data_IF_517152601077
#
_entry.id   IF_517152601077
#
_cell.length_a   1.000
_cell.length_b   1.000
_cell.length_c   1.000
_cell.angle_alpha   90.00
_cell.angle_beta   90.00
_cell.angle_gamma   90.00
#
_symmetry.space_group_name_H-M   'P 1'
#
loop_
_entity.id
_entity.type
_entity.pdbx_description
1 polymer ?
#
# COMPACT_ATOMS: atom_id res chain seq x y z
N UNK A 1 11.77 19.86 12.56
CA UNK A 1 10.58 18.66 12.82
C UNK A 1 9.59 17.87 11.74
N UNK A 2 9.01 18.93 10.72
CA UNK A 2 8.45 18.74 10.04
C UNK A 2 9.84 18.12 8.36
N UNK A 3 10.73 18.24 8.03
CA UNK A 3 11.34 17.70 7.32
C UNK A 3 11.52 15.59 8.11
N UNK A 4 11.55 15.42 8.72
CA UNK A 4 11.57 14.11 9.14
C UNK A 4 9.32 13.43 8.77
N UNK A 5 8.84 14.10 9.09
CA UNK A 5 7.84 14.05 8.59
C UNK A 5 7.58 14.02 7.11
N UNK A 6 7.69 14.99 6.54
CA UNK A 6 7.69 14.81 5.30
C UNK A 6 8.29 13.67 4.14
N UNK A 7 9.59 13.44 5.34
CA UNK A 7 10.46 12.06 4.34
C UNK A 7 9.36 10.79 4.92
N UNK A 8 9.06 11.06 6.02
CA UNK A 8 8.46 9.55 6.32
C UNK A 8 6.91 9.60 5.98
N UNK A 9 6.27 10.41 5.39
CA UNK A 9 4.65 10.62 4.75
C UNK A 9 4.74 10.61 3.25
N UNK A 10 5.79 11.30 2.70
CA UNK A 10 5.76 11.93 1.69
C UNK A 10 6.58 11.23 0.54
N UNK A 11 7.70 10.80 0.84
CA UNK A 11 8.37 10.14 0.12
C UNK A 11 8.28 8.77 0.46
N UNK A 12 9.07 7.52 -0.33
CA UNK A 12 8.99 6.10 -0.43
C UNK A 12 10.18 6.15 0.37
N UNK A 13 10.00 6.47 1.30
CA UNK A 13 11.23 5.91 2.55
C UNK A 13 11.62 4.40 2.82
N UNK A 14 11.05 3.83 1.73
CA UNK A 14 11.98 2.40 1.33
C UNK A 14 12.82 2.30 0.19
N UNK A 15 13.10 3.60 -0.23
CA UNK A 15 14.04 3.89 -1.94
C UNK A 15 15.44 4.40 -0.79
N UNK A 16 16.39 3.25 -0.96
CA UNK A 16 17.92 3.18 -0.65
C UNK A 16 18.39 5.04 -1.37
N UNK A 17 17.91 5.92 -2.18
CA UNK A 17 18.12 7.02 -2.63
C UNK A 17 17.91 8.07 -1.47
N UNK A 18 16.26 7.81 -1.18
CA UNK A 18 15.88 8.23 -0.36
C UNK A 18 15.96 8.21 1.07
N UNK A 19 16.68 7.03 1.58
CA UNK A 19 17.31 7.21 2.83
C UNK A 19 18.69 7.64 2.58
N UNK A 20 19.63 7.42 1.88
CA UNK A 20 20.90 8.03 1.79
C UNK A 20 20.69 9.79 1.54
N UNK A 21 19.75 10.15 1.05
CA UNK A 21 19.13 11.69 0.86
C UNK A 21 19.36 12.18 2.45
N UNK A 22 18.23 11.46 3.17
CA UNK A 22 18.12 11.66 4.80
C UNK A 22 19.00 11.63 5.34
N UNK A 23 19.71 10.55 5.16
CA UNK A 23 20.71 10.78 6.25
C UNK A 23 21.91 11.28 5.94
N UNK A 24 22.66 12.06 4.40
CA UNK A 24 22.90 13.37 4.19
C UNK A 24 22.72 14.45 4.82
N UNK A 25 20.98 14.86 5.12
CA UNK A 25 20.45 15.86 6.01
C UNK A 25 21.11 15.93 7.06
N UNK A 26 20.76 14.39 7.82
CA UNK A 26 20.79 14.33 9.36
C UNK A 26 22.82 14.07 9.69
N UNK A 27 23.32 13.70 8.68
CA UNK A 27 24.83 13.71 8.80
C UNK A 27 25.30 12.71 9.98
N UNK A 28 24.99 12.42 10.96
CA UNK A 28 24.97 11.80 12.28
C UNK A 28 23.84 11.55 13.30
N UNK A 29 23.95 10.16 13.81
CA UNK A 29 23.13 9.69 14.59
C UNK A 29 21.99 10.79 15.52
N UNK A 30 23.19 11.64 15.96
CA UNK A 30 22.88 12.88 17.29
C UNK A 30 21.75 13.85 16.66
N UNK A 31 21.84 14.06 15.69
CA UNK A 31 20.81 14.68 14.57
C UNK A 31 19.88 13.88 14.73
N UNK A 32 19.88 12.52 14.11
CA UNK A 32 18.79 12.31 13.69
C UNK A 32 17.82 11.84 15.00
N UNK A 33 18.65 11.18 16.34
CA UNK A 33 17.81 11.05 17.58
C UNK A 33 17.04 12.32 17.88
N UNK A 34 18.00 13.55 17.70
CA UNK A 34 17.10 15.04 18.14
C UNK A 34 16.09 14.98 17.26
N UNK A 35 16.11 14.92 16.04
CA UNK A 35 15.17 15.58 15.09
C UNK A 35 13.76 14.25 15.52
N UNK A 36 13.99 13.22 16.09
CA UNK A 36 12.60 12.34 16.27
C UNK A 36 12.50 12.43 17.90
N UNK A 37 13.28 13.35 18.71
CA UNK A 37 12.02 13.53 19.99
C UNK A 37 11.45 14.76 19.81
N UNK A 38 12.83 15.61 19.31
CA UNK A 38 11.64 16.44 18.76
C UNK A 38 10.54 16.64 17.68
N UNK A 39 10.41 15.85 17.23
CA UNK A 39 9.27 15.84 16.22
C UNK A 39 8.16 15.18 17.31
N UNK A 40 8.34 14.19 17.80
CA UNK A 40 7.68 13.57 19.13
C UNK A 40 7.19 14.38 20.05
N UNK A 41 7.72 15.41 20.59
CA UNK A 41 7.61 16.35 21.77
C UNK A 41 6.62 17.62 21.09
N UNK A 42 7.33 17.59 19.59
CA UNK A 42 6.18 18.89 19.10
C UNK A 42 4.75 18.31 18.51
N UNK A 43 4.81 17.20 18.31
CA UNK A 43 3.51 16.54 17.44
C UNK A 43 2.46 16.54 19.03
N UNK A 44 3.70 15.58 20.74
CA UNK A 44 2.14 15.87 21.26
C UNK A 44 2.29 16.95 22.16
N UNK A 45 2.64 18.40 21.74
CA UNK A 45 2.83 19.87 22.53
C UNK A 45 1.73 19.83 21.65
N UNK A 46 1.14 19.62 20.68
CA UNK A 46 0.74 20.66 19.83
C UNK A 46 -1.57 20.29 19.44
N UNK A 47 -1.51 18.54 19.54
CA UNK A 47 -2.42 18.30 19.93
C UNK A 47 -2.71 16.55 20.18
N UNK A 48 -2.79 15.68 21.50
CA UNK A 48 -3.12 14.61 21.69
C UNK A 48 -3.43 13.73 20.56
N UNK A 49 -3.52 14.09 19.37
CA UNK A 49 -4.00 13.58 18.57
C UNK A 49 -3.34 13.39 17.09
N UNK A 50 -2.27 14.07 17.50
CA UNK A 50 -1.31 14.41 15.93
C UNK A 50 -0.40 13.14 15.70
N UNK A 51 0.33 12.40 17.25
CA UNK A 51 0.93 11.46 16.35
C UNK A 51 0.35 9.79 17.04
N UNK A 52 -0.31 9.37 15.92
CA UNK A 52 -1.22 8.39 15.70
C UNK A 52 0.18 7.42 15.69
N UNK A 53 -0.25 6.13 15.65
CA UNK A 53 0.17 4.37 15.99
C UNK A 53 1.01 4.45 14.36
N UNK A 54 -0.11 4.96 12.85
CA UNK A 54 0.81 5.05 11.83
C UNK A 54 2.21 5.34 11.60
N UNK A 55 1.43 7.36 11.99
CA UNK A 55 2.51 7.98 12.46
C UNK A 55 3.62 7.26 12.43
N UNK A 56 3.96 6.94 14.00
CA UNK A 56 4.67 6.32 14.62
C UNK A 56 5.17 5.32 13.84
N UNK A 57 4.44 4.10 12.90
CA UNK A 57 5.36 3.63 11.87
C UNK A 57 6.11 4.14 11.18
N UNK A 58 5.25 5.14 10.50
CA UNK A 58 6.16 5.62 9.38
C UNK A 58 7.84 6.25 9.60
N UNK A 59 7.24 7.37 10.64
CA UNK A 59 8.67 8.21 11.15
C UNK A 59 9.63 6.93 11.67
N UNK A 60 9.58 5.97 12.99
CA UNK A 60 10.05 4.89 13.23
C UNK A 60 10.93 4.19 11.89
N UNK A 61 10.46 3.91 11.03
CA UNK A 61 10.55 2.77 9.88
C UNK A 61 11.83 3.94 9.54
N UNK A 62 11.55 5.26 8.82
CA UNK A 62 12.65 5.99 8.23
C UNK A 62 13.54 6.46 8.98
N UNK A 63 13.21 6.31 10.35
CA UNK A 63 14.69 6.66 11.78
C UNK A 63 15.37 5.18 11.50
N UNK A 64 14.86 4.25 11.66
CA UNK A 64 15.80 3.19 11.22
C UNK A 64 16.44 2.51 10.26
N UNK A 65 15.91 3.15 9.29
CA UNK A 65 16.51 2.86 7.62
C UNK A 65 17.90 3.98 7.95
N UNK A 66 17.62 5.14 8.32
CA UNK A 66 18.34 6.63 8.33
C UNK A 66 19.98 5.91 9.57
N UNK A 67 19.71 5.61 10.73
CA UNK A 67 20.27 5.24 11.39
C UNK A 67 21.04 4.29 11.19
N UNK A 68 20.32 2.90 10.27
CA UNK A 68 21.10 2.23 9.62
C UNK A 68 22.26 2.28 8.79
N UNK A 69 21.69 3.47 7.63
CA UNK A 69 22.56 4.10 6.75
C UNK A 69 23.84 4.18 7.57
N UNK A 70 23.39 5.55 8.46
CA UNK A 70 24.41 6.45 8.98
C UNK A 70 25.52 5.92 9.97
N UNK A 71 25.19 4.45 10.65
CA UNK A 71 26.21 3.72 11.23
C UNK A 71 27.01 3.10 10.03
N UNK A 72 26.51 2.91 8.92
CA UNK A 72 27.62 1.72 7.87
C UNK A 72 28.56 2.68 6.85
N UNK A 73 30.08 2.78 6.85
CA UNK A 73 30.19 3.57 5.73
C UNK A 73 30.08 2.67 4.36
N UNK A 74 30.67 3.41 3.10
CA UNK A 74 29.88 2.65 1.58
C UNK A 74 30.42 1.96 1.44
N UNK A 75 31.84 1.47 1.94
CA UNK A 75 32.13 -0.10 0.68
C UNK A 75 31.50 -1.67 1.86
N UNK A 76 31.07 -1.21 3.08
CA UNK A 76 31.18 -2.17 3.74
C UNK A 76 28.95 -2.01 3.53
N UNK A 77 28.04 -1.41 3.51
CA UNK A 77 26.82 -1.22 2.80
C UNK A 77 26.43 -2.45 1.91
N UNK A 78 26.83 -2.48 0.89
CA UNK A 78 26.82 -3.76 -0.25
C UNK A 78 27.43 -5.54 0.10
N UNK A 79 28.10 -5.51 1.07
CA UNK A 79 28.27 -6.95 1.23
C UNK A 79 27.71 -7.58 2.77
N UNK A 80 27.53 -6.26 3.67
CA UNK A 80 26.79 -6.60 5.01
C UNK A 80 25.22 -6.79 4.65
N UNK A 81 24.37 -5.78 4.12
CA UNK A 81 23.22 -6.23 3.81
C UNK A 81 22.87 -7.62 2.91
N UNK A 82 23.70 -8.03 2.04
CA UNK A 82 23.50 -8.98 1.53
C UNK A 82 23.50 -10.36 2.36
N UNK A 83 24.90 -10.41 3.42
CA UNK A 83 24.62 -11.12 4.45
C UNK A 83 23.54 -11.49 5.31
N UNK A 84 23.33 -10.12 6.18
CA UNK A 84 21.93 -10.16 6.96
C UNK A 84 20.64 -10.43 5.93
N UNK A 85 20.52 -10.39 4.55
CA UNK A 85 19.35 -11.03 4.13
C UNK A 85 19.39 -12.25 3.71
N UNK A 86 20.65 -12.81 3.57
CA UNK A 86 20.93 -14.24 3.74
C UNK A 86 20.32 -15.07 4.73
N UNK A 87 21.03 -14.36 5.87
CA UNK A 87 20.59 -15.06 7.03
C UNK A 87 19.48 -14.78 7.67
N UNK A 88 18.13 -13.70 7.07
CA UNK A 88 17.39 -13.27 7.64
C UNK A 88 16.09 -14.48 6.64
N UNK A 89 16.56 -14.68 5.53
CA UNK A 89 16.12 -15.53 4.79
C UNK A 89 16.11 -17.26 5.48
N UNK A 90 17.17 -17.42 5.56
CA UNK A 90 17.50 -18.87 6.20
C UNK A 90 16.61 -18.71 7.39
N UNK A 91 16.61 -17.75 7.94
CA UNK A 91 16.08 -17.88 9.39
C UNK A 91 14.02 -18.13 9.32
N UNK A 92 14.04 -17.27 8.17
CA UNK A 92 12.63 -17.38 7.49
C UNK A 92 11.86 -18.66 6.95
N UNK A 93 12.94 -19.20 6.32
CA UNK A 93 12.62 -20.61 5.60
C UNK A 93 13.42 -22.00 6.46
N UNK A 94 13.71 -21.79 7.87
CA UNK A 94 13.85 -22.50 8.80
C UNK A 94 12.24 -22.86 9.49
N UNK A 95 11.58 -21.95 9.59
CA UNK A 95 10.15 -21.84 10.13
C UNK A 95 9.07 -22.34 9.30
N UNK A 96 9.33 -22.41 7.71
CA UNK A 96 8.59 -22.75 6.86
C UNK A 96 8.59 -24.34 6.34
N UNK A 97 7.31 -24.72 6.16
CA UNK A 97 7.52 -25.51 5.54
C UNK A 97 8.10 -26.29 4.51
N UNK A 98 8.88 -27.63 4.02
CA UNK A 98 9.97 -27.84 3.42
C UNK A 98 8.77 -27.86 1.73
N UNK A 99 7.58 -28.12 1.55
CA UNK A 99 6.84 -28.10 0.40
C UNK A 99 6.59 -26.54 -0.44
N UNK A 100 7.09 -25.38 1.01
CA UNK A 100 6.91 -24.28 0.68
C UNK A 100 8.33 -23.54 -0.34
N UNK A 101 9.57 -24.12 0.64
CA UNK A 101 11.12 -23.50 0.18
C UNK A 101 11.16 -23.37 -1.58
N UNK A 102 10.51 -23.73 -1.99
CA UNK A 102 10.85 -23.31 -3.79
C UNK A 102 10.54 -21.88 -3.91
N UNK A 103 9.21 -22.14 -3.62
CA UNK A 103 8.10 -20.98 -3.88
C UNK A 103 9.04 -19.95 -3.05
N UNK A 104 9.60 -19.62 -1.44
CA UNK A 104 10.23 -19.16 -0.82
C UNK A 104 11.64 -18.29 -1.70
N UNK A 105 12.05 -19.55 -1.93
CA UNK A 105 13.35 -18.70 -2.94
C UNK A 105 13.41 -18.01 -4.18
N UNK A 106 12.70 -18.43 -4.96
CA UNK A 106 11.99 -17.52 -5.81
C UNK A 106 11.21 -16.34 -5.30
N UNK A 107 10.52 -16.29 -4.82
CA UNK A 107 10.23 -14.89 -4.08
C UNK A 107 10.87 -14.25 -3.60
N UNK A 108 12.36 -14.53 -2.50
CA UNK A 108 13.36 -13.96 -2.24
C UNK A 108 14.10 -13.10 -3.28
N UNK A 109 14.30 -13.43 -4.48
CA UNK A 109 14.93 -13.18 -5.40
C UNK A 109 14.17 -12.15 -6.49
N UNK A 110 13.09 -12.56 -6.85
CA UNK A 110 12.09 -11.79 -7.78
C UNK A 110 11.21 -10.58 -6.81
N UNK A 111 10.95 -10.27 -5.54
CA UNK A 111 10.65 -9.61 -4.59
C UNK A 111 11.28 -8.42 -4.33
N UNK A 112 10.69 -7.25 -4.65
CA UNK A 112 11.76 -5.83 -4.11
C UNK A 112 12.07 -6.05 -2.58
N UNK A 113 13.53 -6.39 -2.40
CA UNK A 113 14.23 -6.01 -0.58
C UNK A 113 13.42 -4.73 0.01
N UNK A 114 12.48 -4.30 -0.34
CA UNK A 114 12.26 -3.66 0.56
C UNK A 114 10.82 -4.25 1.08
N UNK A 115 10.45 -5.11 0.62
CA UNK A 115 9.31 -5.91 1.27
C UNK A 115 9.72 -6.61 2.14
N UNK A 116 10.83 -6.76 2.73
CA UNK A 116 11.12 -8.14 3.39
C UNK A 116 11.46 -7.43 4.93
N UNK A 117 11.91 -6.26 4.61
CA UNK A 117 12.67 -5.19 5.60
C UNK A 117 11.35 -4.61 6.65
N UNK A 118 10.27 -4.77 6.54
CA UNK A 118 9.53 -4.59 6.95
C UNK A 118 7.87 -5.18 7.38
N UNK A 119 8.46 -6.35 7.57
CA UNK A 119 7.40 -7.32 7.50
C UNK A 119 8.10 -8.39 8.66
N UNK A 120 7.11 -8.77 9.71
CA UNK A 120 7.59 -9.51 10.40
C UNK A 120 7.58 -11.45 10.01
N UNK A 121 8.44 -12.08 10.18
CA UNK A 121 8.94 -13.32 9.63
C UNK A 121 7.26 -14.19 9.64
N UNK A 122 6.85 -13.91 10.83
CA UNK A 122 5.71 -14.86 10.51
C UNK A 122 4.59 -14.41 9.54
N UNK A 123 4.62 -12.37 9.30
CA UNK A 123 3.61 -12.38 8.26
C UNK A 123 4.32 -12.99 6.75
N UNK A 124 5.38 -12.94 6.58
CA UNK A 124 5.94 -13.50 5.47
C UNK A 124 5.89 -14.88 5.12
N UNK A 125 5.65 -15.43 6.27
CA UNK A 125 5.32 -16.82 6.16
C UNK A 125 4.03 -17.15 5.69
N UNK A 126 3.05 -16.08 6.33
CA UNK A 126 1.41 -16.16 5.28
C UNK A 126 1.36 -15.80 3.73
N UNK A 127 2.74 -15.21 3.62
CA UNK A 127 2.58 -14.10 2.06
C UNK A 127 2.81 -15.92 1.37
N UNK A 128 3.93 -16.30 1.75
CA UNK A 128 4.34 -17.19 1.11
C UNK A 128 3.40 -18.67 1.08
N UNK A 129 2.74 -18.89 1.85
CA UNK A 129 1.69 -19.93 1.60
C UNK A 129 0.49 -19.25 0.79
N UNK A 130 0.46 -18.31 0.75
CA UNK A 130 -0.84 -17.49 -0.29
C UNK A 130 -0.33 -17.84 -1.65
N UNK A 131 0.94 -16.85 -2.06
CA UNK A 131 1.88 -17.22 -3.17
C UNK A 131 1.64 -18.92 -3.62
N UNK A 132 1.91 -19.82 -2.88
CA UNK A 132 2.18 -21.21 -3.28
C UNK A 132 0.65 -21.38 -3.22
N UNK A 133 -0.27 -21.19 -2.57
CA UNK A 133 -1.84 -21.63 -3.17
C UNK A 133 -2.28 -21.01 -4.45
N UNK A 134 -1.77 -19.73 -4.96
CA UNK A 134 -2.11 -19.47 -5.99
C UNK A 134 -0.65 -20.05 -7.32
N UNK A 135 0.06 -20.27 -7.14
CA UNK A 135 0.59 -21.27 -8.06
C UNK A 135 -0.08 -22.54 -8.19
N UNK A 136 -0.29 -22.96 -7.16
CA UNK A 136 -0.86 -24.31 -7.09
C UNK A 136 -1.89 -24.63 -7.53
N UNK A 137 -2.96 -23.41 -7.25
CA UNK A 137 -4.43 -23.56 -7.64
C UNK A 137 -4.09 -22.92 -9.57
N UNK A 138 -3.27 -22.38 -9.77
CA UNK A 138 -3.00 -21.72 -11.48
C UNK A 138 -2.52 -23.11 -12.25
N UNK A 139 -1.74 -23.75 -11.57
CA UNK A 139 -1.22 -25.24 -12.39
C UNK A 139 -2.02 -26.20 -12.29
N UNK A 140 -3.11 -26.39 -11.68
CA UNK A 140 -4.25 -27.10 -11.77
C UNK A 140 -4.80 -26.52 -12.90
N UNK A 141 -5.21 -25.80 -12.65
CA UNK A 141 -6.27 -24.93 -13.71
C UNK A 141 -5.62 -23.70 -14.56
N UNK A 142 -4.95 -24.06 -15.88
CA UNK A 142 -3.82 -23.41 -16.54
C UNK A 142 -5.12 -22.70 -17.56
N UNK A 143 -6.09 -22.94 -17.48
CA UNK A 143 -7.07 -22.45 -18.91
C UNK A 143 -8.23 -21.31 -18.36
N UNK A 144 -7.96 -21.44 -17.00
CA UNK A 144 -8.83 -19.99 -16.01
C UNK A 144 -8.25 -18.84 -16.60
N UNK A 145 -9.69 -17.92 -16.98
CA UNK A 145 -8.67 -16.43 -17.03
C UNK A 145 -8.45 -15.71 -16.24
N UNK A 146 -9.03 -16.06 -15.02
CA UNK A 146 -8.65 -15.23 -13.26
C UNK A 146 -8.63 -16.79 -12.58
N UNK A 147 -7.28 -16.68 -11.74
CA UNK A 147 -7.26 -17.29 -10.76
C UNK A 147 -6.59 -16.69 -9.14
N UNK A 148 -6.82 -16.44 -8.07
CA UNK A 148 -6.34 -16.01 -7.24
C UNK A 148 -6.18 -16.88 -5.56
N UNK A 149 -5.59 -16.51 -4.77
CA UNK A 149 -5.18 -17.31 -3.61
C UNK A 149 -6.00 -15.62 -2.60
N UNK A 150 -6.28 -15.90 -1.61
CA UNK A 150 -6.71 -15.22 -0.76
C UNK A 150 -6.91 -15.30 0.60
N UNK A 151 -6.42 -14.68 1.41
CA UNK A 151 -6.56 -15.24 2.73
C UNK A 151 -6.55 -13.94 3.74
N UNK A 152 -7.49 -14.35 4.78
CA UNK A 152 -7.73 -13.16 5.75
C UNK A 152 -7.29 -13.76 7.09
N UNK A 153 -6.89 -12.91 7.89
CA UNK A 153 -6.41 -12.49 9.07
C UNK A 153 -6.78 -11.83 10.20
N UNK A 154 -7.31 -12.49 11.03
CA UNK A 154 -8.41 -11.11 12.11
C UNK A 154 -7.44 -10.91 12.94
N UNK A 155 -7.94 -9.18 12.85
CA UNK A 155 -6.92 -8.53 14.02
C UNK A 155 -8.29 -8.14 15.04
N UNK A 156 -9.12 -8.50 15.87
CA UNK A 156 -9.94 -8.38 16.32
C UNK A 156 -9.91 -7.20 17.34
N UNK A 157 -8.54 -7.30 18.40
CA UNK A 157 -8.06 -6.54 19.02
C UNK A 157 -7.85 -4.70 18.54
N UNK A 158 -7.86 -5.10 17.13
CA UNK A 158 -7.25 -3.72 16.41
C UNK A 158 -8.16 -3.05 15.89
N UNK A 159 -9.49 -3.87 15.33
CA UNK A 159 -10.69 -3.36 14.64
C UNK A 159 -10.62 -3.41 13.20
N UNK A 160 -9.27 -4.85 12.79
CA UNK A 160 -9.27 -4.26 11.00
C UNK A 160 -9.01 -6.60 11.08
N UNK A 161 -8.99 -6.79 9.65
CA UNK A 161 -8.58 -7.52 9.24
C UNK A 161 -7.66 -7.55 8.24
N UNK A 162 -6.19 -8.36 7.95
CA UNK A 162 -5.75 -8.36 6.98
C UNK A 162 -6.29 -9.05 5.84
N UNK A 163 -6.01 -8.96 4.37
CA UNK A 163 -6.40 -9.43 3.22
C UNK A 163 -5.07 -9.29 2.85
N UNK A 164 -4.65 -10.54 2.21
CA UNK A 164 -3.60 -10.99 1.44
C UNK A 164 -4.04 -11.74 0.07
N UNK A 165 -3.80 -11.19 -0.94
CA UNK A 165 -4.30 -11.34 -2.33
C UNK A 165 -2.86 -11.90 -3.26
N UNK A 166 -2.82 -12.75 -3.49
CA UNK A 166 -1.98 -13.50 -4.49
C UNK A 166 -2.59 -13.86 -6.19
N UNK A 167 -2.28 -13.25 -6.85
CA UNK A 167 -2.91 -12.94 -8.54
C UNK A 167 -1.47 -12.95 -9.21
N UNK A 168 -1.81 -13.20 -10.83
CA UNK A 168 -1.33 -12.43 -11.76
C UNK A 168 -2.30 -10.90 -11.78
N UNK A 169 -1.04 -10.10 -12.35
CA UNK A 169 -1.53 -8.82 -13.26
C UNK A 169 -2.20 -8.58 -14.25
N UNK A 170 -2.77 -8.15 -14.07
CA UNK A 170 -3.95 -8.07 -15.30
C UNK A 170 -4.19 -7.12 -15.19
N UNK A 171 -5.19 -6.15 -16.60
CA UNK A 171 -5.55 -4.71 -16.71
C UNK A 171 -6.78 -4.23 -15.75
N UNK A 172 -6.35 -3.40 -14.74
CA UNK A 172 -6.78 -2.84 -14.03
C UNK A 172 -6.74 -3.38 -12.61
N UNK A 173 -6.31 -4.63 -12.58
CA UNK A 173 -6.45 -5.23 -11.15
C UNK A 173 -6.96 -4.82 -9.92
N UNK A 174 -5.76 -3.89 -9.57
CA UNK A 174 -6.44 -2.90 -7.96
C UNK A 174 -7.34 -1.53 -7.88
N UNK A 175 -7.58 -2.06 -9.40
CA UNK A 175 -8.97 -0.91 -9.44
C UNK A 175 -10.30 -2.19 -8.80
N UNK A 176 -10.33 -2.65 -9.99
CA UNK A 176 -11.01 -4.57 -9.87
C UNK A 176 -11.30 -4.77 -7.96
N UNK A 177 -9.79 -5.00 -7.49
CA UNK A 177 -9.71 -5.19 -5.92
C UNK A 177 -10.74 -4.12 -5.20
N UNK A 178 -10.37 -3.11 -5.11
CA UNK A 178 -10.94 -1.41 -4.58
C UNK A 178 -12.76 -2.08 -4.92
N UNK A 179 -12.78 -1.76 -6.12
CA UNK A 179 -14.10 -2.25 -6.82
C UNK A 179 -15.06 -3.50 -5.78
N UNK A 180 -14.08 -4.45 -5.76
CA UNK A 180 -14.95 -5.46 -4.95
C UNK A 180 -15.26 -5.39 -3.03
N UNK A 181 -14.06 -4.77 -2.89
CA UNK A 181 -14.29 -4.21 -1.23
C UNK A 181 -15.07 -3.66 -1.03
N UNK A 182 -14.86 -2.43 -2.08
CA UNK A 182 -16.35 -1.11 -1.79
C UNK A 182 -17.86 -1.71 -2.36
N UNK A 183 -18.02 -2.51 -2.57
CA UNK A 183 -19.17 -3.23 -3.30
C UNK A 183 -19.52 -4.12 -1.93
N UNK A 184 -18.82 -4.28 -1.24
CA UNK A 184 -19.26 -5.27 -0.23
C UNK A 184 -19.40 -4.54 1.45
N UNK A 185 -19.48 -2.83 1.23
CA UNK A 185 -18.92 -1.82 1.94
C UNK A 185 -18.06 -2.03 3.14
N UNK A 186 -16.69 -2.06 2.41
CA UNK A 186 -15.28 -2.79 3.13
C UNK A 186 -14.40 -1.06 2.68
N UNK A 187 -13.81 -0.84 4.16
CA UNK A 187 -12.98 0.45 4.32
C UNK A 187 -11.43 -0.26 3.99
N UNK A 188 -11.30 0.63 3.01
CA UNK A 188 -9.51 0.19 3.14
C UNK A 188 -8.54 1.05 4.13
N UNK A 189 -8.38 0.44 5.45
CA UNK A 189 -7.50 1.37 6.02
C UNK A 189 -5.53 1.83 5.52
N UNK A 190 -5.62 0.31 5.34
CA UNK A 190 -4.18 0.59 4.24
C UNK A 190 -3.92 -0.46 3.23
N UNK A 191 -2.94 -0.08 2.34
CA UNK A 191 -2.78 -0.99 1.45
C UNK A 191 -1.33 -1.10 0.63
N UNK A 192 -0.47 -2.16 0.96
CA UNK A 192 0.71 -2.39 -0.11
C UNK A 192 0.54 -3.37 -0.97
N UNK A 193 0.87 -2.85 -2.32
CA UNK A 193 0.57 -3.21 -3.45
C UNK A 193 2.06 -3.85 -4.11
N UNK A 194 2.17 -5.36 -4.38
CA UNK A 194 3.16 -5.50 -4.99
C UNK A 194 3.21 -6.09 -6.44
N UNK A 195 4.24 -6.05 -7.43
CA UNK A 195 4.13 -6.57 -8.39
C UNK A 195 5.37 -7.38 -9.06
N UNK A 196 6.10 -8.31 -8.73
CA UNK A 196 7.04 -9.14 -9.20
C UNK A 196 7.08 -8.68 -10.70
N UNK A 197 8.32 -8.92 -10.90
CA UNK A 197 9.06 -9.48 -12.71
C UNK A 197 8.00 -10.59 -13.60
N UNK A 198 7.74 -11.27 -12.73
CA UNK A 198 7.33 -12.52 -13.38
C UNK A 198 5.87 -12.20 -13.70
N UNK A 199 5.34 -11.44 -13.41
CA UNK A 199 3.83 -10.63 -13.68
C UNK A 199 3.09 -11.39 -12.15
N UNK A 200 3.55 -11.50 -11.54
CA UNK A 200 2.97 -12.31 -10.04
C UNK A 200 2.26 -11.00 -9.01
N UNK A 201 1.28 -10.99 -8.55
CA UNK A 201 0.98 -9.71 -7.33
C UNK A 201 0.55 -10.44 -6.04
N UNK A 202 1.31 -9.62 -5.14
CA UNK A 202 1.15 -9.61 -3.77
C UNK A 202 0.60 -8.65 -3.22
N UNK A 203 -0.73 -8.59 -3.10
CA UNK A 203 -1.05 -7.11 -2.49
C UNK A 203 -1.91 -7.66 -1.48
N UNK A 204 -1.28 -6.77 -0.21
CA UNK A 204 -1.36 -6.57 1.23
C UNK A 204 -2.69 -5.35 1.80
N UNK A 205 -3.62 -5.78 2.36
CA UNK A 205 -4.85 -4.66 2.60
C UNK A 205 -4.99 -4.98 4.28
N UNK A 206 -5.36 -4.04 4.24
CA UNK A 206 -5.84 -3.68 6.17
C UNK A 206 -7.07 -3.29 6.08
N UNK A 207 -8.09 -4.25 6.25
CA UNK A 207 -9.83 -3.72 5.86
C UNK A 207 -10.92 -3.68 6.80
N UNK A 208 -11.54 -2.94 7.28
CA UNK A 208 -12.67 -3.06 8.41
C UNK A 208 -13.96 -3.02 7.18
N UNK A 209 -14.98 -3.25 8.50
CA UNK A 209 -16.68 -2.53 7.87
C UNK A 209 -16.64 -1.62 8.55
N UNK A 210 -17.46 -0.60 8.58
CA UNK A 210 -18.38 0.68 8.65
C UNK A 210 -18.31 0.70 10.17
N UNK A 211 -18.63 -0.10 11.02
CA UNK A 211 -18.81 0.07 12.74
C UNK A 211 -16.60 0.26 12.94
N UNK A 212 -15.82 0.03 12.21
CA UNK A 212 -14.04 -0.44 12.66
C UNK A 212 -14.26 -1.83 13.21
N UNK A 213 -14.38 -2.90 12.50
CA UNK A 213 -14.72 -4.16 12.97
C UNK A 213 -13.93 -4.87 11.70
N UNK A 214 -13.15 -6.18 12.84
CA UNK A 214 -12.37 -6.95 11.88
C UNK A 214 -13.84 -8.06 10.65
N UNK A 215 -13.56 -8.51 9.61
CA UNK A 215 -14.03 -8.78 8.83
C UNK A 215 -14.10 -10.22 9.79
N UNK A 216 -14.91 -11.03 10.15
CA UNK A 216 -14.82 -12.23 10.94
C UNK A 216 -16.22 -13.39 10.64
N UNK A 217 -16.87 -12.77 9.55
CA UNK A 217 -18.06 -13.38 8.94
C UNK A 217 -17.34 -14.02 7.40
N UNK A 218 -17.49 -15.53 8.01
CA UNK A 218 -16.63 -16.37 6.83
C UNK A 218 -17.74 -15.97 5.72
N UNK A 219 -19.04 -16.22 5.31
CA UNK A 219 -20.10 -16.20 4.52
C UNK A 219 -19.87 -14.59 3.89
N UNK A 220 -19.60 -13.77 4.62
CA UNK A 220 -19.14 -12.40 4.07
C UNK A 220 -17.71 -12.51 2.91
N UNK A 221 -16.57 -13.16 3.65
CA UNK A 221 -15.60 -13.34 3.53
C UNK A 221 -15.04 -14.11 1.64
N UNK A 222 -16.12 -15.19 1.95
CA UNK A 222 -16.53 -16.06 0.51
C UNK A 222 -17.45 -15.42 -0.73
N UNK A 223 -18.49 -14.11 -0.08
CA UNK A 223 -18.69 -13.65 -0.70
C UNK A 223 -18.14 -12.38 -1.53
N UNK A 224 -17.10 -11.75 -0.74
CA UNK A 224 -16.25 -11.09 -1.38
C UNK A 224 -15.22 -11.92 -2.48
N UNK A 225 -15.01 -13.26 -1.98
CA UNK A 225 -13.81 -13.39 -2.93
C UNK A 225 -14.63 -13.62 -4.64
N UNK A 226 -15.90 -14.30 -4.16
CA UNK A 226 -17.08 -14.76 -5.41
C UNK A 226 -17.04 -13.45 -6.08
N UNK A 227 -17.44 -12.57 -5.79
CA UNK A 227 -17.44 -11.02 -6.11
C UNK A 227 -16.02 -10.77 -7.21
N UNK A 228 -14.64 -11.00 -6.51
CA UNK A 228 -14.02 -10.70 -7.16
C UNK A 228 -13.29 -11.22 -8.51
N UNK A 229 -13.84 -12.99 -8.37
CA UNK A 229 -13.77 -13.65 -9.51
C UNK A 229 -15.00 -13.12 -10.39
N UNK A 230 -15.94 -12.97 -10.48
CA UNK A 230 -17.38 -12.52 -11.02
C UNK A 230 -16.96 -10.96 -11.78
N UNK A 231 -15.97 -10.07 -11.21
CA UNK A 231 -15.40 -8.88 -12.08
C UNK A 231 -14.77 -9.16 -12.85
N UNK A 232 -13.11 -9.78 -12.26
CA UNK A 232 -11.96 -10.27 -12.39
C UNK A 232 -12.22 -11.12 -14.25
N UNK A 233 -13.30 -11.90 -13.98
CA UNK A 233 -13.62 -12.48 -15.37
C UNK A 233 -13.90 -12.07 -16.72
N UNK A 234 -14.66 -10.42 -16.18
CA UNK A 234 -14.73 -9.38 -17.37
C UNK A 234 -13.48 -8.15 -17.50
N UNK A 235 -13.03 -7.98 -18.98
CA UNK A 235 -11.80 -7.27 -19.08
C UNK A 235 -12.51 -6.12 -19.18
N UNK A 236 -13.40 -5.52 -19.30
CA UNK A 236 -14.33 -4.25 -19.67
C UNK A 236 -15.13 -4.31 -18.38
N UNK A 237 -15.09 -4.67 -17.09
CA UNK A 237 -16.14 -4.73 -15.98
C UNK A 237 -16.93 -3.52 -16.10
N UNK A 238 -18.33 -3.43 -15.42
CA UNK A 238 -18.80 -1.95 -15.64
C UNK A 238 -18.98 -1.89 -13.77
N UNK A 239 -18.21 -0.91 -13.02
CA UNK A 239 -18.35 -0.52 -11.73
C UNK A 239 -19.39 0.01 -11.39
N UNK A 240 -20.22 0.62 -12.11
CA UNK A 240 -21.27 0.75 -11.85
C UNK A 240 -22.24 -0.13 -11.35
N UNK A 241 -22.50 -1.04 -12.17
CA UNK A 241 -23.34 -2.73 -11.59
C UNK A 241 -23.35 -3.05 -9.98
N UNK A 242 -22.03 -2.74 -10.00
CA UNK A 242 -21.67 -3.05 -8.31
C UNK A 242 -21.56 -2.01 -7.40
N UNK A 243 -20.82 -0.93 -8.04
CA UNK A 243 -21.37 0.25 -6.69
C UNK A 243 -22.64 0.66 -6.36
N UNK A 244 -23.56 0.56 -5.79
CA UNK A 244 -24.73 1.15 -5.52
C UNK A 244 -24.57 2.33 -4.67
N UNK A 245 -24.50 3.37 -5.05
CA UNK A 245 -25.13 4.93 -3.50
C UNK A 245 -25.87 4.43 -2.76
N UNK A 246 -25.51 3.32 -2.16
CA UNK A 246 -26.78 3.26 -0.74
C UNK A 246 -26.84 4.36 -0.01
N UNK A 247 -27.47 5.31 -0.52
CA UNK A 247 -27.87 6.50 0.12
C UNK A 247 -29.18 6.10 1.63
N UNK A 248 -27.78 6.06 2.72
CA UNK A 248 -28.59 5.86 3.97
C UNK A 248 -29.76 6.91 4.79
N UNK A 249 -30.45 6.89 4.16
CA UNK A 249 -31.72 8.09 4.43
C UNK A 249 -31.64 8.33 5.90
N UNK A 250 -31.46 7.41 6.53
CA UNK A 250 -31.77 7.57 8.11
C UNK A 250 -30.55 8.09 8.72
N UNK A 251 -29.06 8.28 8.17
CA UNK A 251 -28.05 8.24 8.88
C UNK A 251 -28.44 10.12 9.57
N UNK A 252 -28.29 10.87 10.75
CA UNK A 252 -28.41 12.09 10.53
C UNK A 252 -27.03 12.77 9.92
N UNK A 253 -27.24 13.55 9.39
CA UNK A 253 -25.87 14.46 8.66
C UNK A 253 -24.96 14.78 9.97
N UNK A 254 -23.72 13.72 10.06
CA UNK A 254 -23.59 14.40 11.11
C UNK A 254 -22.67 15.58 10.98
N UNK A 255 -23.28 16.82 11.20
CA UNK A 255 -22.47 18.49 11.45
C UNK A 255 -21.33 18.59 12.08
N UNK A 256 -19.96 17.14 12.11
CA UNK A 256 -18.98 17.69 11.75
C UNK A 256 -18.07 17.66 11.08
N UNK A 257 -18.33 18.84 9.55
CA UNK A 257 -18.05 18.47 8.46
C UNK A 257 -16.55 19.39 8.94
N UNK A 258 -15.64 18.41 9.35
CA UNK A 258 -13.99 18.65 9.28
C UNK A 258 -13.88 19.25 7.94
N UNK A 259 -13.47 20.50 7.51
CA UNK A 259 -13.23 20.91 5.89
C UNK A 259 -11.89 20.97 5.59
N UNK A 260 -11.49 19.27 5.48
CA UNK A 260 -10.10 19.20 5.20
C UNK A 260 -10.14 19.47 4.12
N UNK A 261 -9.17 20.66 3.67
CA UNK A 261 -8.91 20.70 2.41
C UNK A 261 -8.04 19.98 1.78
N UNK A 262 -8.78 19.71 0.41
CA UNK A 262 -8.91 18.26 -0.77
C UNK A 262 -7.84 18.92 -1.39
N UNK A 263 -6.60 18.41 -1.43
CA UNK A 263 -5.66 18.41 -2.04
C UNK A 263 -5.14 17.31 -3.14
N UNK A 264 -4.96 17.68 -4.25
CA UNK A 264 -4.02 16.76 -4.95
C UNK A 264 -3.50 17.21 -5.77
N UNK A 265 -1.82 16.48 -5.96
CA UNK A 265 -0.96 17.23 -6.50
C UNK A 265 -0.47 15.78 -6.91
N UNK A 266 1.00 16.22 -8.23
CA UNK A 266 1.71 15.08 -8.92
C UNK A 266 2.86 15.99 -8.80
N UNK A 267 3.56 14.89 -8.93
CA UNK A 267 4.89 15.31 -8.48
C UNK A 267 5.84 13.87 -9.40
N UNK A 268 6.85 14.18 -9.91
CA UNK A 268 7.90 13.83 -10.31
C UNK A 268 9.17 13.93 -9.88
N UNK A 269 9.60 14.66 -8.89
CA UNK A 269 10.58 14.69 -7.78
C UNK A 269 10.35 14.09 -6.70
N UNK A 270 9.46 13.11 -6.33
CA UNK A 270 9.48 12.65 -4.64
C UNK A 270 10.30 11.37 -5.14
N UNK A 271 10.19 10.62 -6.08
CA UNK A 271 10.76 9.54 -6.34
C UNK A 271 11.58 9.49 -7.29
N UNK A 272 12.17 9.04 -8.36
CA UNK A 272 13.74 9.06 -9.22
C UNK A 272 13.34 8.29 -10.43
N UNK A 273 12.06 7.05 -9.58
CA UNK A 273 11.86 6.33 -10.81
C UNK A 273 10.26 6.09 -11.36
N UNK A 274 9.18 6.71 -10.94
CA UNK A 274 7.84 6.68 -10.42
C UNK A 274 7.69 8.58 -10.45
N UNK A 275 6.14 8.93 -10.97
CA UNK A 275 5.56 9.87 -11.22
C UNK A 275 4.51 9.50 -9.34
N UNK A 276 4.34 10.37 -9.02
CA UNK A 276 3.88 10.24 -7.31
C UNK A 276 2.63 11.32 -7.71
N UNK A 277 1.37 10.86 -7.00
CA UNK A 277 0.26 11.45 -7.15
C UNK A 277 0.06 11.21 -5.65
N UNK A 278 -0.13 12.22 -4.74
CA UNK A 278 -0.56 12.55 -3.49
C UNK A 278 -1.93 12.99 -3.16
N UNK A 279 -2.58 12.63 -2.57
CA UNK A 279 -4.75 12.89 -2.00
C UNK A 279 -4.43 12.72 -0.82
N UNK A 280 -5.51 14.35 -0.61
CA UNK A 280 -5.89 14.34 0.70
C UNK A 280 -7.16 14.75 0.39
N UNK A 281 -8.02 14.02 0.94
CA UNK A 281 -9.75 14.50 0.96
C UNK A 281 -9.92 13.37 2.00
N UNK A 282 -11.57 13.84 2.36
CA UNK A 282 -12.44 13.04 3.21
C UNK A 282 -12.47 11.76 2.23
N UNK A 283 -12.24 10.56 3.51
CA UNK A 283 -12.27 8.87 2.93
C UNK A 283 -14.00 8.55 2.81
N UNK A 284 -14.30 7.36 1.68
CA UNK A 284 -15.37 7.64 1.58
C UNK A 284 -15.32 6.07 0.87
N UNK A 285 -16.61 5.29 1.10
CA UNK A 285 -16.34 3.80 0.25
C UNK A 285 -16.46 3.96 -1.14
N UNK A 286 -15.30 3.63 -1.78
CA UNK A 286 -14.88 3.47 -3.06
C UNK A 286 -13.97 4.36 -3.88
N UNK A 287 -13.63 5.32 -2.87
CA UNK A 287 -13.09 6.74 -3.21
C UNK A 287 -11.70 6.18 -3.91
N UNK A 288 -10.72 5.16 -3.45
CA UNK A 288 -9.19 4.83 -3.95
C UNK A 288 -10.08 4.08 -5.05
N UNK A 289 -10.81 3.23 -5.60
CA UNK A 289 -11.10 3.04 -6.44
C UNK A 289 -11.95 3.83 -7.63
N UNK A 290 -12.45 4.79 -7.22
CA UNK A 290 -12.37 6.58 -8.38
C UNK A 290 -11.51 6.70 -8.98
N UNK A 291 -10.39 7.05 -7.71
CA UNK A 291 -8.91 7.56 -8.02
C UNK A 291 -8.41 6.23 -8.93
N UNK A 292 -8.00 5.10 -8.69
CA UNK A 292 -7.76 4.49 -9.30
C UNK A 292 -8.33 4.67 -10.90
N UNK A 293 -9.32 4.65 -11.00
CA UNK A 293 -9.72 4.68 -12.23
C UNK A 293 -9.81 5.48 -13.11
N UNK A 294 -9.45 6.62 -12.49
CA UNK A 294 -9.33 8.36 -13.22
C UNK A 294 -7.41 7.76 -13.42
N UNK A 295 -7.00 7.27 -12.51
CA UNK A 295 -5.57 7.06 -12.96
C UNK A 295 -5.52 6.63 -14.56
N UNK A 296 -6.14 5.05 -14.15
CA UNK A 296 -6.06 4.26 -15.62
C UNK A 296 -6.80 4.83 -16.84
N UNK A 297 -7.61 5.96 -16.62
CA UNK A 297 -8.16 6.35 -17.57
C UNK A 297 -7.39 7.56 -18.68
N UNK A 298 -6.33 7.89 -17.77
CA UNK A 298 -5.12 8.72 -18.05
C UNK A 298 -3.98 7.74 -18.87
N UNK A 299 -4.30 6.60 -18.84
CA UNK A 299 -3.15 5.48 -19.86
C UNK A 299 -2.10 5.64 -18.42
N UNK A 300 -1.97 5.21 -17.33
CA UNK A 300 -1.41 5.23 -16.50
C UNK A 300 -1.67 3.70 -15.81
N UNK A 301 -0.38 3.39 -15.47
CA UNK A 301 -0.26 2.01 -14.62
C UNK A 301 0.13 2.46 -12.93
N UNK A 302 -0.81 1.54 -12.09
CA UNK A 302 0.09 1.82 -10.85
C UNK A 302 1.16 1.04 -10.83
N UNK A 303 1.83 1.21 -10.19
CA UNK A 303 3.08 -0.06 -9.76
C UNK A 303 3.02 -0.03 -8.01
N UNK A 304 2.92 1.18 -7.51
CA UNK A 304 3.37 0.47 -5.84
C UNK A 304 2.43 1.85 -5.87
N UNK A 305 1.16 1.85 -4.43
CA UNK A 305 0.91 2.84 -3.32
C UNK A 305 0.76 2.37 -2.71
N UNK A 306 0.37 3.35 -1.52
CA UNK A 306 0.67 3.15 -0.08
C UNK A 306 -1.22 4.23 0.22
N UNK A 307 -2.11 3.69 0.58
CA UNK A 307 -3.07 4.09 0.61
C UNK A 307 -3.56 4.26 2.62
N UNK A 308 -3.43 5.23 2.59
CA UNK A 308 -4.10 5.96 4.65
C UNK A 308 -5.02 6.16 4.82
N UNK A 309 -6.35 5.78 5.32
CA UNK A 309 -7.55 6.57 6.01
C UNK A 309 -7.13 6.87 7.43
N UNK A 310 -6.98 7.87 8.07
CA UNK A 310 -6.77 8.60 9.03
C UNK A 310 -8.18 9.25 9.74
N UNK A 311 -8.80 8.91 10.67
CA UNK A 311 -10.19 9.74 11.25
C UNK A 311 -10.81 10.50 10.13
N UNK A 312 -11.36 9.37 8.76
CA UNK A 312 -12.14 9.53 8.02
C UNK A 312 -11.49 10.56 7.09
N UNK A 313 -9.91 10.66 6.90
CA UNK A 313 -9.66 10.90 5.84
C UNK A 313 -8.05 10.66 5.14
N UNK A 314 -8.41 10.10 3.61
CA UNK A 314 -7.22 9.79 2.76
C UNK A 314 -6.47 10.38 2.79
N UNK A 315 -5.03 9.93 2.96
CA UNK A 315 -3.45 10.49 2.62
C UNK A 315 -3.18 9.31 2.25
N UNK A 316 -2.91 9.42 0.52
CA UNK A 316 -2.73 8.55 -0.53
C UNK A 316 -1.48 8.59 -0.69
N UNK A 317 -0.82 8.05 -1.57
CA UNK A 317 0.67 8.36 -2.01
C UNK A 317 0.36 7.23 -2.93
N UNK A 318 0.33 7.24 -4.73
CA UNK A 318 0.29 6.36 -5.80
C UNK A 318 1.53 6.72 -6.05
N UNK A 319 2.38 5.68 -6.95
CA UNK A 319 3.16 5.73 -7.84
C UNK A 319 3.13 4.88 -9.14
N UNK A 320 3.22 6.23 -9.75
CA UNK A 320 2.42 5.60 -11.26
C UNK A 320 3.65 5.35 -12.66
N UNK A 321 3.10 4.60 -13.72
CA UNK A 321 4.20 4.81 -14.99
C UNK A 321 2.87 5.16 -16.13
N UNK A 322 3.74 5.28 -17.01
CA UNK A 322 2.87 5.66 -18.05
C UNK A 322 3.13 4.03 -18.63
N UNK A 323 2.29 3.46 -19.90
CA UNK A 323 2.34 2.14 -20.60
C UNK A 323 3.65 1.62 -20.43
N UNK A 324 4.35 2.47 -21.01
CA UNK A 324 6.40 2.65 -21.18
C UNK A 324 7.29 1.76 -20.50
N UNK A 325 6.35 2.31 -18.96
CA UNK A 325 7.39 1.93 -17.72
C UNK A 325 8.00 3.47 -17.77
N UNK A 326 7.57 4.76 -17.81
CA UNK A 326 8.43 6.10 -17.74
C UNK A 326 7.88 6.65 -17.00
N UNK A 327 7.91 7.91 -16.31
CA UNK A 327 7.48 8.76 -15.59
C UNK A 327 6.54 9.76 -16.87
N UNK A 328 5.35 10.24 -16.08
CA UNK A 328 4.20 10.81 -16.73
C UNK A 328 5.30 12.46 -16.76
N UNK A 329 6.29 12.46 -18.39
CA UNK A 329 6.77 14.02 -18.20
C UNK A 329 6.23 14.88 -18.98
N UNK A 330 4.82 14.76 -19.49
CA UNK A 330 4.16 16.14 -20.32
C UNK A 330 3.65 17.03 -19.24
N UNK A 331 3.76 18.29 -19.43
CA UNK A 331 3.20 18.81 -18.16
C UNK A 331 1.53 19.37 -18.66
N UNK A 332 0.75 19.31 -19.77
CA UNK A 332 -0.20 19.50 -20.21
C UNK A 332 -1.06 17.94 -19.63
N UNK A 333 -0.63 17.04 -19.80
CA UNK A 333 -1.39 15.86 -19.37
C UNK A 333 -1.02 15.72 -17.71
N UNK A 334 0.16 16.43 -16.97
CA UNK A 334 -0.19 16.37 -15.85
C UNK A 334 -0.78 17.16 -15.04
N UNK A 335 -1.36 18.02 -15.53
CA UNK A 335 -2.52 19.02 -15.29
C UNK A 335 -4.02 18.43 -14.97
N UNK A 336 -3.85 17.81 -16.50
CA UNK A 336 -5.28 17.10 -16.66
C UNK A 336 -5.55 16.54 -15.66
N UNK A 337 -4.52 14.91 -15.13
CA UNK A 337 -4.94 14.26 -14.17
C UNK A 337 -4.71 15.38 -13.24
N UNK A 338 -4.39 15.83 -12.56
CA UNK A 338 -4.23 16.79 -11.22
C UNK A 338 -5.66 17.59 -11.54
N UNK A 339 -6.37 18.27 -11.99
CA UNK A 339 -7.48 18.70 -12.38
C UNK A 339 -8.71 17.55 -12.42
N UNK A 340 -8.45 16.51 -13.08
CA UNK A 340 -9.74 15.60 -12.82
C UNK A 340 -9.58 14.46 -11.83
N UNK A 341 -8.20 14.64 -10.54
CA UNK A 341 -8.48 13.89 -9.37
C UNK A 341 -9.07 14.91 -8.09
N UNK A 342 -8.19 16.56 -8.77
CA UNK A 342 -9.37 17.44 -7.31
C UNK A 342 -10.55 17.40 -7.89
N UNK A 343 -11.53 17.68 -9.27
CA UNK A 343 -12.47 17.53 -9.36
C UNK A 343 -12.88 15.89 -8.52
N UNK A 344 -12.89 15.34 -8.76
CA UNK A 344 -12.83 14.05 -8.12
C UNK A 344 -13.11 14.07 -6.74
N UNK A 345 -12.45 14.39 -5.94
CA UNK A 345 -12.29 14.83 -4.47
C UNK A 345 -13.00 15.64 -3.94
N UNK A 346 -13.30 16.64 -4.67
CA UNK A 346 -14.17 17.98 -4.54
C UNK A 346 -16.01 17.92 -4.53
N UNK A 347 -15.99 16.55 -5.67
CA UNK A 347 -17.87 16.00 -5.60
C UNK A 347 -18.07 14.73 -4.61
#
# INVERSE_FOLDING_TARGET
HLTLWRFATKKNIDDPEVIEEFAELMRDKHRLDALLLFTFADSNGTNEEAWSPWKESLILQLYKNTQSFLVETETSRIKIHAAEFEEFCAEVKATLKEKYHATFDEHCSLMPKRYFRFRSKRSINKHIVALWQYIDRRSRRPNTQFECAVQWIERKKFGYSELIIATHDSKRLLEKICCTLASHQISILSADVYTRPDGIVLDLFRVCTEDLKAIEDRNKQKSIVQTLYDISENEDFDAAKYLQKKINFLKPESEQVVKLPVRAWISNQLDPHFTVIEIQALDRIGLLHDVLKTVNDHGLQTVHSRICTEKGAALDSIFVQTLEGRKLADPEAIKGLEESIRELLSG
#
